data_IF_905246107231
#
_entry.id   IF_905246107231
#
_cell.length_a   1.000
_cell.length_b   1.000
_cell.length_c   1.000
_cell.angle_alpha   90.00
_cell.angle_beta   90.00
_cell.angle_gamma   90.00
#
_symmetry.space_group_name_H-M   'P 1'
#
loop_
_entity.id
_entity.type
_entity.pdbx_description
1 polymer ?
#
# COMPACT_ATOMS: atom_id res chain seq x y z
N UNK A 1 -14.43 11.47 5.25
CA UNK A 1 -14.56 10.12 4.88
C UNK A 1 -12.71 9.49 4.34
N UNK A 2 -12.26 9.34 5.47
CA UNK A 2 -11.05 8.92 4.91
C UNK A 2 -10.51 7.56 4.42
N UNK A 3 -9.72 6.86 4.27
CA UNK A 3 -9.13 5.94 3.98
C UNK A 3 -7.76 5.42 4.49
N UNK A 4 -7.41 3.87 4.42
CA UNK A 4 -6.30 3.60 5.49
C UNK A 4 -6.81 3.29 7.24
N UNK A 5 -5.60 2.98 7.71
CA UNK A 5 -5.84 3.16 9.39
C UNK A 5 -5.57 1.56 9.35
N UNK A 6 -5.25 1.16 11.00
CA UNK A 6 -4.38 0.49 11.39
C UNK A 6 -5.36 -0.96 11.38
N UNK A 7 -4.29 -2.33 10.89
CA UNK A 7 -4.67 -3.29 10.80
C UNK A 7 -3.99 -3.89 11.35
N UNK A 8 -4.58 -4.58 12.60
CA UNK A 8 -3.71 -5.88 13.42
C UNK A 8 -4.42 -6.96 13.20
N UNK A 9 -4.03 -8.42 12.58
CA UNK A 9 -4.39 -9.63 11.78
C UNK A 9 -3.40 -10.48 11.41
N UNK A 10 -3.55 -11.87 11.88
CA UNK A 10 -2.42 -12.54 11.49
C UNK A 10 -2.51 -13.03 9.78
N UNK A 11 -3.68 -12.60 9.25
CA UNK A 11 -3.80 -12.33 7.95
C UNK A 11 -5.04 -11.31 7.49
N UNK A 12 -5.34 -10.99 5.99
CA UNK A 12 -6.34 -10.48 5.58
C UNK A 12 -5.75 -9.72 3.99
N UNK A 13 -6.90 -8.94 3.69
CA UNK A 13 -6.57 -8.04 2.28
C UNK A 13 -7.22 -6.61 2.47
N UNK A 14 -6.50 -6.16 2.37
CA UNK A 14 -6.34 -5.00 1.90
C UNK A 14 -6.79 -3.91 -0.05
N UNK A 15 -7.67 -3.66 0.55
CA UNK A 15 -8.14 -2.57 -0.69
C UNK A 15 -8.06 -0.96 -0.90
N UNK A 16 -7.98 -0.99 -2.13
CA UNK A 16 -7.86 0.53 -2.51
C UNK A 16 -8.91 1.10 -2.44
N UNK A 17 -9.66 2.37 -1.93
CA UNK A 17 -10.89 3.08 -1.25
C UNK A 17 -12.01 3.25 -2.17
N UNK A 18 -13.26 2.69 -2.58
CA UNK A 18 -13.95 2.32 -3.43
C UNK A 18 -13.83 0.86 -4.12
N UNK A 19 -12.74 0.10 -3.80
CA UNK A 19 -12.29 -0.89 -4.96
C UNK A 19 -14.02 -1.66 -4.51
N UNK A 20 -14.33 -1.69 -6.07
CA UNK A 20 -13.67 -2.44 -7.44
C UNK A 20 -13.84 -1.21 -8.48
N UNK A 21 -14.63 -0.16 -7.88
CA UNK A 21 -14.64 1.38 -8.16
C UNK A 21 -12.81 2.08 -8.63
N UNK A 22 -12.91 2.52 -9.75
CA UNK A 22 -11.54 3.58 -9.81
C UNK A 22 -11.48 4.46 -8.11
N UNK A 23 -10.17 4.68 -7.77
CA UNK A 23 -10.52 5.51 -6.25
C UNK A 23 -10.62 6.85 -7.04
N UNK A 24 -10.61 8.07 -6.35
CA UNK A 24 -11.08 9.59 -6.75
C UNK A 24 -9.16 9.70 -6.77
N UNK A 25 -9.06 10.84 -7.78
CA UNK A 25 -7.88 11.24 -7.99
C UNK A 25 -7.43 12.21 -6.51
N UNK A 26 -6.24 12.58 -6.63
CA UNK A 26 -5.62 12.88 -5.02
C UNK A 26 -6.11 12.31 -3.28
N UNK A 27 -6.23 10.92 -3.63
CA UNK A 27 -6.38 10.45 -2.47
C UNK A 27 -4.70 9.67 -1.95
N UNK A 28 -4.94 9.97 -0.64
CA UNK A 28 -3.67 9.43 -0.01
C UNK A 28 -4.10 8.99 1.25
N UNK A 29 -3.67 7.60 1.20
CA UNK A 29 -4.15 6.21 2.32
C UNK A 29 -2.91 5.80 2.64
N UNK A 30 -2.68 5.24 3.80
CA UNK A 30 -1.84 4.85 5.30
C UNK A 30 -2.23 3.45 5.40
N UNK A 31 -2.17 2.46 5.57
CA UNK A 31 -2.33 1.43 6.26
C UNK A 31 -0.98 0.93 6.99
N UNK A 32 -1.49 0.75 8.85
CA UNK A 32 -0.04 -0.05 9.41
C UNK A 32 -0.30 -0.80 10.02
N UNK A 33 0.30 -2.01 9.44
CA UNK A 33 -0.24 -3.53 9.03
C UNK A 33 0.56 -3.72 10.76
N UNK A 34 0.35 -4.76 11.43
CA UNK A 34 0.89 -5.27 12.58
C UNK A 34 0.36 -6.94 12.83
N UNK A 35 1.31 -7.63 12.73
CA UNK A 35 0.62 -8.85 13.09
C UNK A 35 1.35 -8.97 14.03
N UNK A 36 1.04 -10.30 15.05
CA UNK A 36 0.95 -10.91 16.22
C UNK A 36 2.63 -11.15 16.76
N UNK A 37 3.51 -10.85 17.62
CA UNK A 37 4.98 -10.91 18.06
C UNK A 37 5.70 -12.57 17.19
N UNK A 38 6.55 -12.55 17.11
CA UNK A 38 7.26 -13.32 15.76
C UNK A 38 6.75 -13.87 14.58
N UNK A 39 6.07 -12.73 14.23
CA UNK A 39 5.63 -13.01 12.59
C UNK A 39 6.61 -12.16 12.20
N UNK A 40 6.41 -12.35 10.56
CA UNK A 40 7.06 -11.42 9.85
C UNK A 40 5.74 -11.20 8.50
N UNK A 41 5.51 -9.93 8.21
CA UNK A 41 4.73 -9.50 7.09
C UNK A 41 4.83 -9.79 6.13
N UNK A 42 3.94 -10.56 5.08
CA UNK A 42 4.39 -10.81 3.54
C UNK A 42 3.23 -10.15 2.80
N UNK A 43 3.45 -9.00 2.02
CA UNK A 43 2.54 -8.52 0.69
C UNK A 43 2.79 -9.08 -0.01
N UNK A 44 1.54 -9.76 -0.80
CA UNK A 44 1.34 -9.95 -2.02
C UNK A 44 0.25 -8.95 -3.33
N UNK A 45 0.37 -8.56 -4.21
CA UNK A 45 -0.02 -7.69 -5.14
C UNK A 45 -1.20 -8.90 -5.60
N UNK A 46 -2.56 -9.08 -5.34
CA UNK A 46 -3.21 -9.85 -6.41
C UNK A 46 -3.80 -8.78 -7.68
N UNK A 47 -4.08 -7.30 -7.47
CA UNK A 47 -4.47 -6.62 -8.66
C UNK A 47 -3.47 -5.26 -8.40
N UNK A 48 -3.34 -4.78 -9.26
CA UNK A 48 -2.07 -3.63 -9.65
C UNK A 48 -2.85 -2.75 -11.08
N UNK A 49 -3.75 -1.56 -10.36
CA UNK A 49 -3.90 -0.71 -11.72
C UNK A 49 -3.70 0.79 -11.43
N UNK A 50 -2.33 1.33 -11.38
CA UNK A 50 -2.24 2.78 -11.10
C UNK A 50 -1.55 2.91 -12.61
N UNK A 51 -1.38 4.55 -12.63
CA UNK A 51 -1.11 4.86 -13.93
C UNK A 51 0.44 4.85 -14.02
N UNK A 52 1.50 4.57 -15.07
CA UNK A 52 2.85 4.43 -15.10
C UNK A 52 3.14 5.88 -15.50
N UNK A 53 3.92 6.53 -14.64
CA UNK A 53 4.68 7.77 -15.01
C UNK A 53 6.15 7.26 -14.80
N UNK A 54 7.39 8.26 -15.44
CA UNK A 54 8.64 8.12 -15.18
C UNK A 54 8.67 8.15 -13.96
N UNK A 55 9.78 7.24 -13.01
CA UNK A 55 9.89 7.76 -11.67
C UNK A 55 8.79 7.12 -10.19
N UNK A 56 7.64 6.85 -11.19
CA UNK A 56 6.47 6.56 -10.68
C UNK A 56 5.96 7.44 -9.60
N UNK A 57 6.28 9.02 -9.83
CA UNK A 57 6.18 10.17 -8.62
C UNK A 57 4.59 10.91 -8.45
N UNK A 58 3.67 10.01 -9.34
CA UNK A 58 2.51 10.45 -10.17
C UNK A 58 1.34 9.94 -9.12
N UNK A 59 1.22 8.60 -9.08
CA UNK A 59 0.29 7.49 -8.57
C UNK A 59 1.17 6.18 -8.52
N UNK A 60 1.10 5.63 -6.97
CA UNK A 60 2.08 4.88 -6.64
C UNK A 60 1.24 4.16 -4.99
N UNK A 61 2.11 3.16 -5.47
CA UNK A 61 1.95 2.64 -3.48
C UNK A 61 3.33 2.18 -2.95
N UNK A 62 3.55 2.67 -2.14
CA UNK A 62 4.84 2.53 -0.86
C UNK A 62 4.84 1.42 -0.19
N UNK A 63 5.71 0.78 -0.09
CA UNK A 63 5.85 -0.24 1.00
C UNK A 63 7.10 0.44 2.15
N UNK A 64 7.06 0.41 3.06
CA UNK A 64 7.69 0.61 4.00
C UNK A 64 8.02 -0.03 5.33
N UNK A 65 9.07 -0.36 6.02
CA UNK A 65 9.72 -1.37 7.08
C UNK A 65 9.63 -0.56 8.14
N UNK A 66 8.38 -0.28 8.74
CA UNK A 66 8.48 0.46 9.96
C UNK A 66 7.69 1.31 10.21
N UNK A 67 6.92 1.85 11.00
CA UNK A 67 6.11 2.89 11.28
C UNK A 67 5.99 4.13 11.99
N UNK A 68 7.27 4.77 11.12
CA UNK A 68 7.88 6.35 10.68
C UNK A 68 7.30 6.36 9.43
N UNK A 69 7.36 5.99 8.38
CA UNK A 69 6.73 5.95 7.10
C UNK A 69 8.06 7.04 6.42
N UNK A 70 9.18 6.84 7.23
CA UNK A 70 10.36 7.62 7.01
C UNK A 70 10.80 7.00 5.58
N UNK A 71 11.47 7.96 4.88
CA UNK A 71 12.55 7.81 3.48
C UNK A 71 13.36 6.61 3.60
N UNK A 72 13.85 6.38 4.60
CA UNK A 72 15.05 5.22 5.20
C UNK A 72 14.38 4.30 5.25
N UNK A 73 13.10 4.10 5.72
CA UNK A 73 12.05 2.44 6.00
C UNK A 73 11.80 2.71 4.95
N UNK A 74 11.54 2.78 3.42
CA UNK A 74 11.15 2.83 2.20
C UNK A 74 11.82 1.51 1.64
N UNK A 75 10.86 0.49 1.46
CA UNK A 75 11.05 -0.92 0.86
C UNK A 75 11.51 -0.74 -0.36
N UNK A 76 10.05 -0.54 -0.95
CA UNK A 76 9.94 -0.01 -2.59
C UNK A 76 8.62 0.66 -2.47
N UNK A 77 8.67 1.05 -4.04
CA UNK A 77 7.39 1.76 -4.60
C UNK A 77 6.92 1.45 -5.83
N UNK A 78 5.84 1.03 -6.08
CA UNK A 78 5.14 0.25 -7.72
C UNK A 78 4.48 1.43 -8.21
N UNK A 79 4.49 1.37 -9.12
CA UNK A 79 2.61 1.94 -10.05
C UNK A 79 3.13 1.03 -11.18
N UNK A 80 1.87 1.39 -11.93
CA UNK A 80 1.83 0.61 -13.39
C UNK A 80 0.98 -0.17 -12.98
N UNK A 81 0.48 -1.49 -14.17
CA UNK A 81 -0.31 -2.45 -13.50
C UNK A 81 0.41 -4.18 -14.03
N UNK A 82 1.62 -4.10 -13.98
CA UNK A 82 2.36 -5.24 -13.81
C UNK A 82 2.64 -5.45 -12.40
N UNK A 83 1.83 -6.65 -11.87
CA UNK A 83 2.07 -7.27 -10.55
C UNK A 83 4.00 -7.56 -10.11
N UNK A 84 4.17 -7.13 -9.26
CA UNK A 84 5.66 -7.32 -8.30
C UNK A 84 5.49 -8.22 -8.45
#
# INVERSE_FOLDING_TARGET
RGCGGSVYADDGYIYSPMYPQPFKNNTECTWYITVPGYHTVKIEFQRLQLNSSRGCDSNYVELYDGHSGSTEERVVRYCGTVRP
#
